data_IF_502016868329
#
_entry.id   IF_502016868329
#
_cell.length_a   1.000
_cell.length_b   1.000
_cell.length_c   1.000
_cell.angle_alpha   90.00
_cell.angle_beta   90.00
_cell.angle_gamma   90.00
#
_symmetry.space_group_name_H-M   'P 1'
#
loop_
_entity.id
_entity.type
_entity.pdbx_description
1 polymer ?
#
# COMPACT_ATOMS: atom_id res chain seq x y z
N UNK A 1 -19.14 7.84 18.78
CA UNK A 1 -19.31 6.30 18.93
C UNK A 1 -17.71 5.87 18.59
N UNK A 2 -17.02 4.62 19.53
CA UNK A 2 -15.95 4.13 18.76
C UNK A 2 -15.78 4.82 17.37
N UNK A 3 -14.31 4.54 16.29
CA UNK A 3 -14.31 4.90 15.47
C UNK A 3 -14.52 2.91 15.40
N UNK A 4 -14.56 2.26 13.56
CA UNK A 4 -14.17 1.03 13.53
C UNK A 4 -12.44 1.17 13.20
N UNK A 5 -11.79 -0.14 14.00
CA UNK A 5 -10.52 -0.88 14.06
C UNK A 5 -9.81 -1.49 12.78
N UNK A 6 -8.67 -1.14 12.13
CA UNK A 6 -8.10 -2.08 11.17
C UNK A 6 -7.98 -3.35 11.87
N UNK A 7 -8.29 -4.33 10.50
CA UNK A 7 -7.79 -5.73 10.73
C UNK A 7 -6.93 -6.20 9.27
N UNK A 8 -6.44 -7.03 10.48
CA UNK A 8 -5.34 -7.92 9.00
C UNK A 8 -6.47 -8.45 8.31
N UNK A 9 -6.33 -8.63 7.01
CA UNK A 9 -7.27 -8.86 5.95
C UNK A 9 -6.92 -10.71 5.59
N UNK A 10 -8.15 -11.80 4.96
CA UNK A 10 -7.39 -12.95 4.84
C UNK A 10 -6.83 -12.95 3.38
N UNK A 11 -5.94 -13.60 3.06
CA UNK A 11 -4.95 -13.67 1.87
C UNK A 11 -6.30 -14.39 0.86
N UNK A 12 -6.32 -13.90 -0.06
CA UNK A 12 -6.66 -14.79 -1.23
C UNK A 12 -6.63 -16.29 -1.76
N UNK A 13 -5.08 -16.45 -1.62
CA UNK A 13 -4.36 -17.52 -2.21
C UNK A 13 -3.99 -18.21 -0.80
N UNK A 14 -3.32 -19.50 -0.80
CA UNK A 14 -2.41 -20.04 0.22
C UNK A 14 -1.22 -19.64 -0.06
N UNK A 15 -0.14 -19.86 1.19
CA UNK A 15 1.18 -18.44 1.30
C UNK A 15 2.16 -19.27 0.41
N UNK A 16 1.83 -20.84 -0.24
CA UNK A 16 2.61 -21.09 -1.29
C UNK A 16 2.04 -20.70 -3.06
N UNK A 17 0.96 -19.82 -3.11
CA UNK A 17 0.61 -19.59 -4.32
C UNK A 17 1.03 -19.20 -5.24
N UNK A 18 2.16 -18.56 -5.19
CA UNK A 18 3.40 -17.72 -6.01
C UNK A 18 4.27 -18.04 -5.97
N UNK A 19 4.70 -19.02 -5.46
CA UNK A 19 6.22 -20.10 -5.75
C UNK A 19 5.81 -20.61 -7.66
N UNK A 20 6.93 -20.55 -7.99
CA UNK A 20 8.28 -20.42 -7.78
C UNK A 20 8.52 -18.80 -7.34
N UNK A 21 8.00 -17.71 -7.90
CA UNK A 21 8.41 -16.26 -7.51
C UNK A 21 8.63 -15.63 -6.82
N UNK A 22 7.67 -16.13 -5.61
CA UNK A 22 7.58 -15.53 -4.10
C UNK A 22 7.49 -16.93 -3.21
N UNK A 23 8.49 -16.97 -2.18
CA UNK A 23 8.34 -18.07 -1.63
C UNK A 23 7.48 -18.38 -0.58
N UNK A 24 6.99 -19.70 0.29
CA UNK A 24 5.91 -19.59 1.07
C UNK A 24 6.34 -18.94 2.14
N UNK A 25 7.74 -19.30 2.62
CA UNK A 25 8.31 -18.40 3.95
C UNK A 25 8.18 -16.48 3.76
N UNK A 26 8.56 -16.39 2.56
CA UNK A 26 8.56 -15.07 2.44
C UNK A 26 6.94 -14.96 2.68
N UNK A 27 5.62 -15.18 1.99
CA UNK A 27 4.51 -15.23 2.18
C UNK A 27 4.08 -15.06 3.67
N UNK A 28 4.22 -15.78 4.32
CA UNK A 28 3.98 -16.25 6.01
C UNK A 28 4.28 -15.10 7.12
N UNK A 29 5.53 -14.81 6.66
CA UNK A 29 6.07 -14.24 7.53
C UNK A 29 5.71 -12.46 6.84
N UNK A 30 5.36 -12.09 5.78
CA UNK A 30 5.44 -10.83 5.25
C UNK A 30 3.66 -10.43 5.80
N UNK A 31 2.74 -11.70 5.52
CA UNK A 31 1.40 -11.57 6.18
C UNK A 31 1.66 -11.45 7.46
N UNK A 32 1.62 -12.65 8.65
CA UNK A 32 1.29 -12.75 9.69
C UNK A 32 2.04 -11.94 10.52
N UNK A 33 3.28 -11.36 10.20
CA UNK A 33 4.47 -10.57 11.08
C UNK A 33 4.22 -9.10 10.86
N UNK A 34 4.70 -8.87 9.46
CA UNK A 34 4.99 -7.52 8.95
C UNK A 34 3.46 -7.01 8.96
N UNK A 35 2.91 -7.36 8.50
CA UNK A 35 1.45 -6.94 7.59
C UNK A 35 0.20 -6.82 9.53
N UNK A 36 0.74 -7.68 10.11
CA UNK A 36 -0.13 -7.76 11.44
C UNK A 36 0.59 -6.38 12.19
N UNK A 37 1.69 -6.47 11.90
CA UNK A 37 2.16 -5.71 12.83
C UNK A 37 1.90 -3.65 12.79
N UNK A 38 1.40 -3.61 11.11
CA UNK A 38 1.02 -2.71 10.96
C UNK A 38 -0.16 -2.38 11.12
N UNK A 39 -1.42 -3.63 11.43
CA UNK A 39 -2.57 -3.66 11.78
C UNK A 39 -2.54 -2.77 13.37
N UNK A 40 -1.68 -3.66 14.07
CA UNK A 40 -1.75 -3.30 15.68
C UNK A 40 -0.77 -2.06 15.74
N UNK A 41 -0.38 -1.21 15.43
CA UNK A 41 0.73 0.02 15.43
C UNK A 41 -0.56 1.22 15.03
N UNK A 42 -1.12 0.62 13.87
CA UNK A 42 -2.42 1.65 13.41
C UNK A 42 -3.38 2.25 14.03
N UNK A 43 -3.71 0.78 15.02
CA UNK A 43 -4.98 0.82 16.11
C UNK A 43 -4.43 1.47 17.41
N UNK A 44 -3.36 1.10 18.03
CA UNK A 44 -2.39 1.12 19.30
C UNK A 44 -2.22 3.39 18.74
N UNK A 45 -2.09 3.84 17.87
CA UNK A 45 -2.03 5.08 17.41
C UNK A 45 -3.09 5.56 17.76
N UNK A 46 -4.29 5.04 17.01
CA UNK A 46 -5.84 5.73 17.00
C UNK A 46 -6.40 5.61 18.68
N UNK A 47 -5.92 4.87 19.60
CA UNK A 47 -6.01 3.97 20.73
C UNK A 47 -5.73 5.40 21.42
N UNK A 48 -4.60 5.99 20.98
CA UNK A 48 -3.61 7.10 21.49
C UNK A 48 -4.43 8.47 21.65
N UNK A 49 -4.41 8.67 20.29
CA UNK A 49 -5.43 10.34 19.96
C UNK A 49 -7.20 9.69 20.66
N UNK A 50 -7.79 8.54 20.76
CA UNK A 50 -8.89 8.86 21.27
C UNK A 50 -8.76 8.97 23.17
N UNK A 51 -8.38 8.51 23.33
CA UNK A 51 -7.77 8.85 24.99
C UNK A 51 -7.44 10.09 25.17
N UNK A 52 -6.40 10.69 24.13
CA UNK A 52 -6.03 12.00 24.20
C UNK A 52 -7.03 13.18 24.23
N UNK A 53 -8.12 12.62 23.07
CA UNK A 53 -9.53 13.37 23.18
C UNK A 53 -10.43 13.34 24.19
N UNK A 54 -10.25 12.82 25.09
CA UNK A 54 -11.20 12.51 26.48
C UNK A 54 -10.53 13.08 27.52
N UNK A 55 -9.01 13.05 27.75
CA UNK A 55 -8.23 13.20 28.76
C UNK A 55 -7.86 14.77 28.68
N UNK A 56 -7.58 15.25 27.69
CA UNK A 56 -6.93 16.44 27.35
C UNK A 56 -5.40 16.12 26.48
N UNK A 57 -5.11 16.99 25.62
CA UNK A 57 -3.63 17.12 25.33
C UNK A 57 -2.49 17.40 25.64
N UNK A 58 -2.62 18.15 26.89
CA UNK A 58 -1.27 18.15 27.85
C UNK A 58 -0.27 16.96 28.07
N UNK A 59 1.02 17.69 27.79
CA UNK A 59 1.98 16.58 27.64
C UNK A 59 1.64 15.19 26.74
N UNK A 60 0.89 14.69 25.45
CA UNK A 60 1.20 14.10 24.90
C UNK A 60 1.90 14.90 23.47
N UNK A 61 2.53 13.96 22.89
CA UNK A 61 3.22 14.13 22.00
C UNK A 61 2.30 13.64 20.27
N UNK A 62 1.31 14.71 20.12
CA UNK A 62 0.76 14.43 19.07
C UNK A 62 1.51 14.00 17.76
N UNK A 63 2.58 14.98 17.43
CA UNK A 63 3.37 15.06 15.76
C UNK A 63 4.13 13.25 16.17
N UNK A 64 4.65 12.28 17.16
CA UNK A 64 5.08 11.30 17.54
C UNK A 64 3.87 10.13 16.86
N UNK A 65 2.29 10.64 17.82
CA UNK A 65 1.61 9.81 17.38
C UNK A 65 0.66 9.56 15.84
N UNK A 66 0.90 11.08 15.14
CA UNK A 66 0.55 11.27 13.69
C UNK A 66 1.85 10.91 12.98
N UNK A 67 2.76 10.22 13.72
CA UNK A 67 3.79 9.91 12.71
C UNK A 67 3.71 8.31 12.65
N UNK A 68 3.22 7.79 13.99
CA UNK A 68 2.96 6.84 14.15
C UNK A 68 1.54 6.18 13.28
N UNK A 69 0.86 7.20 13.61
CA UNK A 69 -0.21 6.78 12.26
C UNK A 69 0.10 6.26 11.21
N UNK A 70 1.03 7.14 10.61
CA UNK A 70 0.99 7.40 9.01
C UNK A 70 1.62 6.35 8.65
N UNK A 71 2.61 5.57 9.28
CA UNK A 71 3.72 4.95 8.69
C UNK A 71 2.93 3.78 9.02
N UNK A 72 1.98 3.57 9.86
CA UNK A 72 0.71 2.01 10.26
C UNK A 72 -0.03 1.61 9.15
N UNK A 73 -1.08 2.75 9.37
CA UNK A 73 -2.22 2.86 8.21
C UNK A 73 -1.66 2.73 6.54
N UNK A 74 -0.46 3.71 6.30
CA UNK A 74 -0.46 3.32 5.18
C UNK A 74 0.54 1.90 4.68
N UNK A 75 1.64 1.13 5.78
CA UNK A 75 1.66 0.19 5.61
C UNK A 75 0.64 -1.09 5.73
N UNK A 76 -0.30 -0.74 6.27
CA UNK A 76 -1.17 -1.60 6.28
C UNK A 76 -2.17 -1.40 4.71
N UNK A 77 -2.47 -0.44 4.34
CA UNK A 77 -3.59 0.20 3.30
C UNK A 77 -2.64 -0.61 1.74
N UNK A 78 -1.33 -0.37 1.81
CA UNK A 78 -0.30 -0.68 1.21
C UNK A 78 -0.36 -2.26 0.55
N UNK A 79 -0.05 -3.06 1.78
CA UNK A 79 0.10 -4.51 2.01
C UNK A 79 -2.02 -4.90 1.77
N UNK A 80 -2.88 -4.55 1.79
CA UNK A 80 -3.92 -4.93 2.17
C UNK A 80 -4.29 -4.64 0.34
N UNK A 81 -3.76 -4.11 -0.64
CA UNK A 81 -3.66 -3.50 -2.37
C UNK A 81 -2.85 -4.76 -2.62
N UNK A 82 -1.30 -5.51 -1.93
CA UNK A 82 -0.20 -6.15 -2.65
C UNK A 82 -0.75 -7.44 -2.96
N UNK A 83 -1.52 -7.86 -1.46
CA UNK A 83 -2.08 -9.28 -1.59
C UNK A 83 -3.30 -9.11 -2.86
N UNK A 84 -4.01 -8.71 -3.26
CA UNK A 84 -5.07 -9.28 -4.26
C UNK A 84 -4.60 -8.81 -5.62
N UNK A 85 -3.68 -7.89 -5.84
CA UNK A 85 -2.47 -7.73 -7.31
C UNK A 85 -1.98 -8.73 -7.47
N UNK A 86 -1.93 -9.99 -7.01
CA UNK A 86 -1.26 -11.45 -7.00
C UNK A 86 -1.80 -12.15 -6.88
N UNK A 87 -1.59 -13.12 -8.20
CA UNK A 87 -2.64 -14.90 -8.01
C UNK A 87 -1.66 -15.58 -8.63
N UNK A 88 -1.53 -16.95 -8.43
CA UNK A 88 -0.87 -18.14 -9.37
C UNK A 88 -1.62 -17.85 -10.68
N UNK A 89 -0.30 -18.08 -11.95
CA UNK A 89 -1.08 -18.18 -12.55
C UNK A 89 -1.21 -16.63 -13.26
N UNK A 90 -0.98 -15.73 -12.95
CA UNK A 90 -1.52 -14.23 -12.82
C UNK A 90 -0.32 -13.90 -14.19
N UNK A 91 -0.46 -12.15 -14.63
CA UNK A 91 0.23 -12.04 -15.56
C UNK A 91 -0.30 -11.55 -16.86
N UNK A 92 0.28 -11.74 -18.63
CA UNK A 92 -0.67 -11.38 -19.14
C UNK A 92 -0.92 -9.64 -19.32
N UNK A 93 -1.24 -9.02 -20.81
CA UNK A 93 -1.66 -7.70 -20.57
C UNK A 93 -2.84 -7.18 -19.85
N UNK A 94 -3.38 -6.13 -19.32
CA UNK A 94 -4.34 -5.79 -18.54
C UNK A 94 -5.51 -5.65 -20.04
N UNK A 95 -6.51 -5.80 -20.34
CA UNK A 95 -7.76 -5.13 -20.57
C UNK A 95 -8.38 -4.30 -20.17
N UNK A 96 -9.72 -3.92 -20.97
CA UNK A 96 -10.83 -3.12 -20.44
C UNK A 96 -10.18 -1.90 -20.03
N UNK A 97 -10.86 -1.02 -19.56
CA UNK A 97 -11.00 0.30 -19.05
C UNK A 97 -9.57 0.93 -18.65
N UNK A 98 -9.06 -0.38 -17.73
CA UNK A 98 -7.65 -0.09 -17.33
C UNK A 98 -6.39 -0.28 -18.31
N UNK A 99 -6.74 -1.27 -19.19
CA UNK A 99 -5.21 -1.74 -20.85
C UNK A 99 -5.90 -0.27 -21.46
N UNK A 100 -7.22 0.21 -22.08
CA UNK A 100 -7.55 1.35 -22.55
C UNK A 100 -6.44 2.78 -21.94
N UNK A 101 -6.72 2.96 -20.80
CA UNK A 101 -6.01 4.16 -19.81
C UNK A 101 -4.60 3.81 -20.00
N UNK A 102 -4.27 2.75 -19.93
CA UNK A 102 -2.39 2.88 -19.50
C UNK A 102 -2.19 2.86 -21.20
N UNK A 103 -2.74 2.59 -22.27
CA UNK A 103 -2.36 3.15 -23.44
C UNK A 103 -2.06 4.80 -23.83
N UNK A 104 -3.45 5.33 -23.15
CA UNK A 104 -3.62 6.75 -23.23
C UNK A 104 -2.58 7.18 -22.52
N UNK A 105 -2.26 6.51 -21.61
CA UNK A 105 -1.27 7.79 -20.82
C UNK A 105 0.36 7.60 -20.99
N UNK A 106 0.61 5.96 -20.90
CA UNK A 106 1.97 5.97 -21.16
C UNK A 106 2.00 5.44 -22.68
N UNK A 107 1.31 5.21 -23.41
CA UNK A 107 1.20 5.27 -24.55
C UNK A 107 1.15 4.04 -25.19
N UNK A 108 1.41 2.65 -24.88
CA UNK A 108 1.63 1.41 -24.66
C UNK A 108 2.15 0.71 -23.46
N UNK A 109 1.25 -0.76 -23.56
CA UNK A 109 1.74 -1.12 -22.01
C UNK A 109 3.37 -1.49 -21.69
N UNK A 110 3.97 -1.66 -23.15
CA UNK A 110 5.76 -1.36 -22.59
C UNK A 110 6.43 -0.35 -22.06
N UNK A 111 5.50 0.26 -22.84
CA UNK A 111 6.52 1.79 -21.97
C UNK A 111 6.04 1.87 -20.54
N UNK A 112 4.64 1.78 -19.89
CA UNK A 112 4.11 1.90 -18.61
C UNK A 112 5.19 0.51 -18.11
N UNK A 113 5.01 -0.73 -18.26
CA UNK A 113 6.20 -1.50 -17.57
C UNK A 113 7.84 -1.19 -17.57
N UNK A 114 7.87 -0.52 -18.48
CA UNK A 114 9.37 -0.22 -18.19
C UNK A 114 9.51 1.01 -17.14
N UNK A 115 8.83 2.21 -16.69
CA UNK A 115 8.26 3.05 -16.38
C UNK A 115 7.99 2.80 -14.82
N UNK A 116 7.45 1.92 -14.98
CA UNK A 116 6.87 1.19 -13.70
C UNK A 116 8.08 0.43 -12.64
N UNK A 117 8.98 -0.68 -13.91
CA UNK A 117 9.72 -1.19 -13.42
C UNK A 117 10.82 -0.31 -13.14
N UNK A 118 11.12 0.60 -13.73
CA UNK A 118 12.16 1.72 -12.96
C UNK A 118 11.97 2.35 -11.91
N UNK A 119 10.78 2.83 -11.09
CA UNK A 119 10.18 3.65 -10.49
C UNK A 119 10.52 2.53 -9.37
N UNK A 120 9.88 1.46 -8.90
CA UNK A 120 10.01 0.35 -8.39
C UNK A 120 11.40 -0.41 -8.00
N UNK A 121 12.28 -0.24 -8.62
CA UNK A 121 13.64 -0.74 -8.91
C UNK A 121 14.62 0.69 -8.32
N UNK A 122 14.30 1.75 -8.49
CA UNK A 122 15.30 3.10 -7.85
C UNK A 122 14.71 4.00 -6.84
N UNK A 123 13.95 3.17 -6.06
CA UNK A 123 13.26 3.39 -4.74
C UNK A 123 14.52 3.27 -4.09
N UNK A 124 14.37 4.72 -3.26
CA UNK A 124 16.20 4.98 -2.45
C UNK A 124 15.29 4.22 -0.78
N UNK A 125 15.92 2.91 -0.43
CA UNK A 125 16.18 2.64 0.52
C UNK A 125 14.87 1.29 0.70
N UNK A 126 13.71 1.41 1.64
CA UNK A 126 12.48 0.60 1.67
C UNK A 126 11.29 1.58 1.23
N UNK A 127 10.79 0.85 0.12
CA UNK A 127 9.77 1.80 -0.49
C UNK A 127 8.94 1.00 -1.16
N UNK A 128 7.88 1.47 -2.29
CA UNK A 128 7.34 0.84 -3.74
C UNK A 128 7.23 1.67 -4.40
N UNK A 129 7.20 0.83 -5.97
CA UNK A 129 6.78 1.50 -7.39
C UNK A 129 5.01 1.24 -6.93
N UNK A 130 4.52 2.64 -7.30
CA UNK A 130 2.72 2.39 -7.39
C UNK A 130 2.40 2.84 -8.76
N UNK A 131 1.89 2.36 -8.97
CA UNK A 131 0.58 2.82 -10.25
C UNK A 131 -0.91 3.25 -9.63
N UNK A 132 -0.53 4.49 -9.37
CA UNK A 132 -2.35 5.80 -9.24
C UNK A 132 -3.08 5.87 -10.30
N UNK A 133 -4.55 5.91 -9.66
CA UNK A 133 -5.67 7.03 -10.39
C UNK A 133 -5.35 8.26 -9.86
N UNK A 134 -4.93 9.60 -10.29
CA UNK A 134 -4.76 10.28 -10.38
C UNK A 134 -6.08 11.29 -10.46
N UNK A 135 -7.23 11.84 -9.23
CA UNK A 135 -8.37 12.24 -9.58
C UNK A 135 -8.42 13.55 -10.37
N UNK A 136 -7.28 14.68 -9.98
CA UNK A 136 -7.43 15.91 -10.46
C UNK A 136 -6.38 16.45 -11.99
N UNK A 137 -6.09 15.28 -12.26
CA UNK A 137 -5.11 15.16 -13.41
C UNK A 137 -6.31 14.05 -14.57
N UNK A 138 -6.76 13.20 -13.72
CA UNK A 138 -7.39 12.36 -14.47
C UNK A 138 -6.76 11.25 -15.27
N UNK A 139 -5.86 11.19 -14.68
CA UNK A 139 -4.45 10.33 -14.92
C UNK A 139 -4.24 8.95 -14.28
N UNK A 140 -4.07 7.94 -14.48
CA UNK A 140 -3.03 7.20 -14.15
C UNK A 140 -1.70 7.57 -13.84
N UNK A 141 -0.60 8.00 -12.98
CA UNK A 141 0.26 7.38 -12.66
C UNK A 141 1.42 6.94 -12.30
N UNK A 142 2.04 6.47 -12.31
CA UNK A 142 3.65 5.93 -11.49
C UNK A 142 4.23 6.74 -10.57
N UNK A 143 4.67 6.48 -9.65
CA UNK A 143 5.24 7.02 -8.20
C UNK A 143 6.08 5.77 -7.80
N UNK A 144 7.13 6.68 -6.20
CA UNK A 144 7.36 6.00 -5.66
C UNK A 144 6.54 6.22 -4.40
N UNK A 145 7.09 5.25 -3.62
CA UNK A 145 6.76 5.81 -2.25
C UNK A 145 7.94 5.25 -1.13
N UNK A 146 8.82 6.00 -0.78
CA UNK A 146 9.12 5.75 0.32
C UNK A 146 8.61 5.41 1.96
N UNK A 147 9.37 4.16 2.53
CA UNK A 147 8.55 3.71 3.42
C UNK A 147 7.39 3.11 3.26
N UNK A 148 6.61 3.36 3.46
CA UNK A 148 4.81 3.68 3.50
C UNK A 148 3.83 4.92 3.11
N UNK A 149 4.90 5.83 3.51
CA UNK A 149 3.65 7.33 3.56
C UNK A 149 4.22 8.22 2.67
N UNK A 150 6.12 8.45 2.42
CA UNK A 150 6.92 9.82 2.12
C UNK A 150 6.70 9.60 0.12
N UNK A 151 6.75 10.48 -0.28
CA UNK A 151 6.22 10.46 -1.51
C UNK A 151 4.82 10.23 -2.30
N UNK A 152 3.79 10.16 -1.18
CA UNK A 152 2.65 9.71 -1.96
C UNK A 152 1.74 11.06 -2.87
N UNK A 153 1.00 11.32 -3.39
CA UNK A 153 -0.11 12.21 -3.92
C UNK A 153 -1.21 12.15 -2.66
N UNK A 154 -1.71 13.09 -2.24
CA UNK A 154 -2.79 13.22 -1.35
C UNK A 154 -4.25 12.83 -2.61
N UNK A 155 -4.96 12.11 -2.08
CA UNK A 155 -6.50 11.62 -2.73
C UNK A 155 -6.27 10.73 -4.05
N UNK A 156 -4.80 10.59 -4.33
CA UNK A 156 -4.51 9.08 -5.34
C UNK A 156 -5.22 7.96 -4.76
N UNK A 157 -5.46 7.32 -5.56
CA UNK A 157 -5.61 6.28 -5.41
C UNK A 157 -5.24 4.97 -5.78
N UNK A 158 -4.17 3.97 -5.24
CA UNK A 158 -3.39 3.46 -6.12
C UNK A 158 -4.29 1.92 -6.31
N UNK A 159 -3.64 1.30 -7.51
CA UNK A 159 -4.33 0.78 -8.27
C UNK A 159 -3.22 -0.91 -8.08
N UNK A 160 -2.08 -0.50 -8.95
CA UNK A 160 -0.99 -1.27 -8.24
C UNK A 160 0.12 -1.28 -8.17
#
# INVERSE_FOLDING_TARGET
MPGKRYSLPNLPYKYNALEPTISEKIMTLHHDKHHLAYVNGANAALDKLEKARQTGFAGIDVRGISRDLAFNASGHTMHSIFWPNMKQGGGGLPGGRLGDQINKDFGKFDSFKDQFSNAAKQVEGSGWGILAYEPVSDQLITLQAEKHMDLTVQGMTPLL
#
